data_IF_772454199616
#
_entry.id   IF_772454199616
#
_cell.length_a   1.000
_cell.length_b   1.000
_cell.length_c   1.000
_cell.angle_alpha   90.00
_cell.angle_beta   90.00
_cell.angle_gamma   90.00
#
_symmetry.space_group_name_H-M   'P 1'
#
loop_
_entity.id
_entity.type
_entity.pdbx_description
1 polymer ?
#
# COMPACT_ATOMS: atom_id res chain seq x y z
N UNK A 1 2.37 -17.22 -15.75
CA UNK A 1 3.40 -15.89 -16.35
C UNK A 1 4.08 -15.50 -15.29
N UNK A 2 5.39 -15.02 -15.47
CA UNK A 2 5.91 -13.84 -14.59
C UNK A 2 5.23 -12.93 -14.40
N UNK A 3 5.35 -12.24 -13.31
CA UNK A 3 4.81 -11.04 -12.80
C UNK A 3 5.49 -9.78 -13.16
N UNK A 4 4.46 -8.77 -14.00
CA UNK A 4 5.27 -8.22 -15.06
C UNK A 4 6.13 -6.81 -13.93
N UNK A 5 5.77 -6.62 -12.71
CA UNK A 5 6.31 -5.66 -11.58
C UNK A 5 7.80 -6.22 -11.29
N UNK A 6 8.21 -7.45 -11.70
CA UNK A 6 9.66 -7.65 -11.54
C UNK A 6 10.86 -7.02 -12.52
N UNK A 7 9.98 -6.24 -13.96
CA UNK A 7 10.94 -5.90 -14.84
C UNK A 7 11.14 -4.41 -14.95
N UNK A 8 10.03 -3.64 -14.30
CA UNK A 8 10.22 -2.38 -13.87
C UNK A 8 11.28 -1.65 -13.50
N UNK A 9 11.76 -0.61 -14.10
CA UNK A 9 13.26 -0.09 -13.78
C UNK A 9 12.89 0.82 -12.48
N UNK A 10 13.40 0.62 -11.46
CA UNK A 10 13.50 2.13 -10.23
C UNK A 10 12.75 3.72 -10.78
N UNK A 11 14.15 3.91 -11.65
CA UNK A 11 14.23 5.40 -12.34
C UNK A 11 12.96 5.32 -13.65
N UNK A 12 12.14 4.28 -14.25
CA UNK A 12 11.08 4.95 -15.43
C UNK A 12 10.41 4.80 -14.53
N UNK A 13 9.96 3.88 -13.50
CA UNK A 13 8.89 4.09 -12.54
C UNK A 13 8.92 5.63 -11.61
N UNK A 14 9.67 6.25 -11.31
CA UNK A 14 9.91 7.55 -10.51
C UNK A 14 9.94 8.36 -11.93
N UNK A 15 10.31 8.30 -12.78
CA UNK A 15 9.94 9.32 -14.22
C UNK A 15 8.84 9.24 -14.09
N UNK A 16 7.45 8.01 -14.69
CA UNK A 16 6.33 7.87 -14.85
C UNK A 16 5.58 8.50 -13.84
N UNK A 17 5.36 8.17 -12.73
CA UNK A 17 4.56 8.24 -11.52
C UNK A 17 5.12 9.50 -10.93
N UNK A 18 6.24 10.30 -11.08
CA UNK A 18 6.15 12.20 -10.79
C UNK A 18 6.13 12.64 -11.65
N UNK A 19 5.43 12.78 -13.18
CA UNK A 19 5.51 13.06 -14.18
C UNK A 19 4.17 14.03 -14.09
N UNK A 20 4.26 15.49 -14.82
CA UNK A 20 3.07 16.73 -14.05
C UNK A 20 1.57 16.15 -14.67
N UNK A 21 1.73 15.13 -15.45
CA UNK A 21 -0.09 14.65 -16.25
C UNK A 21 0.12 13.42 -14.96
N UNK A 22 0.57 12.66 -14.10
CA UNK A 22 0.28 11.72 -13.77
C UNK A 22 0.30 12.12 -11.80
N UNK A 23 1.19 12.87 -11.52
CA UNK A 23 1.67 13.32 -10.04
C UNK A 23 1.03 12.44 -8.89
N UNK A 24 1.39 10.89 -9.65
CA UNK A 24 0.87 10.17 -8.22
C UNK A 24 2.09 9.69 -7.16
N UNK A 25 3.60 9.79 -7.32
CA UNK A 25 4.61 10.27 -6.24
C UNK A 25 4.21 11.13 -5.26
N UNK A 26 3.71 12.92 -6.08
CA UNK A 26 3.66 13.91 -4.58
C UNK A 26 1.76 13.45 -3.53
N UNK A 27 1.18 13.23 -4.36
CA UNK A 27 -0.09 12.69 -3.74
C UNK A 27 0.26 11.92 -2.79
N UNK A 28 1.03 10.59 -3.15
CA UNK A 28 0.97 8.92 -2.17
C UNK A 28 2.06 9.58 -1.23
N UNK A 29 3.23 10.94 -1.34
CA UNK A 29 4.02 11.07 -0.57
C UNK A 29 3.25 11.89 0.57
N UNK A 30 1.95 12.69 0.26
CA UNK A 30 1.01 13.21 1.14
C UNK A 30 0.35 12.31 1.76
N UNK A 31 -0.35 11.45 1.40
CA UNK A 31 -0.71 10.23 1.77
C UNK A 31 -0.28 9.63 2.62
N UNK A 32 0.92 8.88 2.89
CA UNK A 32 1.83 8.12 3.11
C UNK A 32 1.99 8.92 5.10
N UNK A 33 2.08 10.37 4.69
CA UNK A 33 2.11 11.19 5.97
C UNK A 33 0.99 11.04 6.59
N UNK A 34 0.02 11.35 5.95
CA UNK A 34 -1.28 11.13 7.11
C UNK A 34 -1.68 10.39 7.33
N UNK A 35 -1.01 8.82 6.69
CA UNK A 35 -1.45 7.25 7.14
C UNK A 35 -0.75 7.25 8.50
N UNK A 36 0.49 7.83 8.29
CA UNK A 36 1.02 7.59 9.81
C UNK A 36 0.86 7.88 10.87
N UNK A 37 -0.20 9.33 10.76
CA UNK A 37 -0.83 10.16 11.40
C UNK A 37 -2.01 9.51 12.08
N UNK A 38 -2.29 8.21 11.61
CA UNK A 38 -3.49 7.31 11.88
C UNK A 38 -3.29 6.97 13.94
N UNK A 39 -1.72 6.34 13.58
CA UNK A 39 -1.39 5.98 14.89
C UNK A 39 -1.59 7.12 15.82
N UNK A 40 -1.58 7.18 17.00
CA UNK A 40 -2.02 7.96 18.20
C UNK A 40 0.02 8.60 18.76
N UNK A 41 -0.34 9.83 18.50
CA UNK A 41 1.12 10.20 18.41
C UNK A 41 2.45 9.58 19.83
N UNK A 42 1.45 9.33 21.19
CA UNK A 42 2.20 8.87 22.08
C UNK A 42 2.69 7.51 21.93
N UNK A 43 1.77 6.90 20.95
CA UNK A 43 2.17 5.05 20.56
C UNK A 43 3.61 5.09 19.34
N UNK A 44 3.29 6.05 18.55
CA UNK A 44 4.61 5.78 17.08
C UNK A 44 5.84 5.39 17.67
N UNK A 45 6.03 6.42 18.33
CA UNK A 45 7.67 5.50 19.13
C UNK A 45 8.16 4.07 19.90
N UNK A 46 6.68 3.26 19.51
CA UNK A 46 6.84 1.83 20.01
C UNK A 46 6.03 1.13 18.77
N UNK A 47 5.54 1.91 17.67
CA UNK A 47 4.92 0.89 16.91
C UNK A 47 5.84 0.79 15.71
N UNK A 48 4.83 -0.53 15.00
CA UNK A 48 5.48 -0.85 13.67
C UNK A 48 4.05 -1.03 12.82
N UNK A 49 5.23 -0.12 11.80
CA UNK A 49 4.01 0.54 10.33
C UNK A 49 4.80 -0.53 9.12
N UNK A 50 3.67 -1.47 8.45
CA UNK A 50 4.54 -1.92 7.14
C UNK A 50 3.38 -1.47 6.09
N UNK A 51 4.21 -1.09 4.88
CA UNK A 51 4.01 -0.76 3.88
C UNK A 51 4.44 -1.98 2.76
N UNK A 52 3.42 -2.36 2.07
CA UNK A 52 3.32 -3.22 0.51
C UNK A 52 3.08 -2.18 -0.24
N UNK A 53 4.03 -3.31 -1.23
CA UNK A 53 4.34 -2.56 -2.72
C UNK A 53 5.15 -1.55 -2.50
N UNK A 54 6.08 -1.34 -1.23
CA UNK A 54 7.06 -0.15 -0.91
C UNK A 54 7.41 0.62 -2.24
N UNK A 55 8.00 -0.25 -3.02
CA UNK A 55 8.60 0.12 -4.33
C UNK A 55 10.04 0.84 -3.91
N UNK A 56 10.64 2.21 -4.22
CA UNK A 56 11.87 2.85 -4.21
C UNK A 56 11.51 3.24 -2.38
N UNK A 57 10.55 3.59 -1.81
CA UNK A 57 10.60 4.20 -0.39
C UNK A 57 10.03 5.53 -0.56
N UNK A 58 9.17 5.73 -1.38
CA UNK A 58 8.26 7.29 -1.43
C UNK A 58 7.53 7.08 -0.34
N UNK A 59 7.94 8.59 0.68
CA UNK A 59 7.09 9.03 1.83
C UNK A 59 7.73 8.33 3.15
N UNK A 60 9.04 7.68 2.94
CA UNK A 60 9.53 7.42 4.03
C UNK A 60 10.77 8.53 4.81
N UNK A 61 11.03 9.62 4.11
CA UNK A 61 11.11 11.01 4.64
C UNK A 61 10.44 11.07 5.52
N UNK A 62 9.07 10.93 6.04
CA UNK A 62 8.11 11.11 7.14
C UNK A 62 8.38 10.61 7.98
N UNK A 63 9.32 9.33 8.28
CA UNK A 63 9.18 8.39 8.98
C UNK A 63 10.04 9.22 10.70
N UNK A 64 11.04 9.40 10.63
CA UNK A 64 11.75 10.40 11.40
C UNK A 64 10.64 11.50 11.88
N UNK A 65 10.27 12.37 10.82
CA UNK A 65 9.49 13.80 11.54
C UNK A 65 8.09 12.93 12.24
N UNK A 66 7.50 11.83 12.04
CA UNK A 66 6.35 11.30 12.36
C UNK A 66 6.69 10.92 13.59
N UNK A 67 7.92 10.49 14.10
CA UNK A 67 8.30 9.55 14.97
C UNK A 67 7.60 8.54 15.05
N UNK A 68 7.85 7.67 13.81
CA UNK A 68 7.98 6.34 13.98
C UNK A 68 9.36 5.31 14.15
N UNK A 69 8.66 4.47 14.61
CA UNK A 69 10.34 3.65 15.48
C UNK A 69 10.50 2.24 13.92
N UNK A 70 9.67 1.52 13.82
CA UNK A 70 9.84 0.49 12.81
C UNK A 70 9.20 0.48 11.74
N UNK A 71 9.59 0.64 10.60
CA UNK A 71 9.10 0.24 9.13
C UNK A 71 9.65 -1.33 8.81
N UNK A 72 8.33 -1.72 8.26
CA UNK A 72 8.22 -2.65 7.46
C UNK A 72 7.91 -2.99 5.68
N UNK A 73 8.55 -3.04 4.80
CA UNK A 73 8.54 -3.01 3.71
C UNK A 73 8.89 -4.07 3.06
N UNK A 74 7.54 -4.30 2.02
CA UNK A 74 7.52 -5.67 1.15
C UNK A 74 7.22 -4.95 -0.07
N UNK A 75 8.23 -5.69 -0.87
CA UNK A 75 7.91 -5.44 -2.38
C UNK A 75 8.10 -6.76 -3.34
N UNK A 76 8.21 -7.40 -4.54
CA UNK A 76 8.58 -8.38 -5.48
C UNK A 76 9.92 -7.79 -6.04
N UNK A 77 9.77 -6.79 -6.34
CA UNK A 77 11.16 -6.21 -7.16
C UNK A 77 11.93 -6.03 -6.23
N UNK A 78 13.36 -7.05 -6.65
CA UNK A 78 14.72 -6.46 -5.77
C UNK A 78 15.15 -5.46 -6.10
N UNK A 79 15.12 -4.64 -7.46
CA UNK A 79 15.89 -3.89 -7.79
C UNK A 79 15.00 -2.56 -7.15
N UNK A 80 13.47 -2.67 -7.20
CA UNK A 80 12.75 -1.44 -5.85
C UNK A 80 13.70 -0.92 -4.73
N UNK A 81 13.50 -2.40 -3.74
CA UNK A 81 13.72 -2.80 -2.42
C UNK A 81 15.91 -2.64 -2.21
N UNK A 82 16.41 -2.52 -3.25
CA UNK A 82 17.65 -2.37 -3.31
C UNK A 82 18.18 -0.86 -3.46
N UNK A 83 17.08 -0.11 -4.45
CA UNK A 83 17.36 1.20 -4.14
C UNK A 83 16.64 1.70 -3.33
N UNK A 84 15.33 1.65 -2.23
CA UNK A 84 15.25 1.53 -1.22
C UNK A 84 15.79 2.33 0.03
N UNK A 85 16.53 1.22 0.26
CA UNK A 85 17.64 0.98 1.06
C UNK A 85 18.99 1.70 0.79
N UNK A 86 19.14 2.70 -0.32
CA UNK A 86 20.37 2.98 -0.69
C UNK A 86 20.12 4.64 -0.54
N UNK A 87 19.04 4.72 -0.84
CA UNK A 87 17.67 6.40 -0.67
C UNK A 87 17.82 6.40 0.57
N UNK A 88 17.43 5.16 1.40
CA UNK A 88 16.90 5.96 3.13
C UNK A 88 18.14 4.94 4.16
N UNK A 89 19.34 4.95 3.76
CA UNK A 89 20.48 4.71 4.72
C UNK A 89 20.42 5.47 5.88
N UNK A 90 19.92 6.56 5.85
CA UNK A 90 20.00 7.25 6.98
C UNK A 90 18.81 6.88 8.17
N UNK A 91 18.27 5.96 7.41
CA UNK A 91 16.74 5.25 9.17
C UNK A 91 16.85 3.74 8.59
N UNK A 92 18.23 3.14 7.96
CA UNK A 92 18.83 1.38 7.86
C UNK A 92 17.96 0.77 9.38
N UNK A 93 18.75 1.54 10.38
CA UNK A 93 18.01 0.66 12.19
C UNK A 93 16.92 0.71 12.02
N UNK A 94 15.97 1.53 11.29
CA UNK A 94 14.53 1.68 11.74
C UNK A 94 13.64 -0.03 10.22
N UNK A 95 14.74 0.28 9.40
CA UNK A 95 13.95 0.02 8.15
C UNK A 95 14.15 -1.32 7.94
N UNK A 96 13.19 -2.76 7.76
CA UNK A 96 13.58 -3.77 6.99
C UNK A 96 12.49 -4.31 6.08
N UNK A 97 13.34 -4.74 5.05
CA UNK A 97 12.82 -5.09 3.50
C UNK A 97 13.13 -6.06 3.16
N UNK A 98 11.64 -6.86 2.52
CA UNK A 98 11.23 -8.38 2.22
C UNK A 98 11.11 -8.23 1.02
N UNK A 99 11.78 -9.28 0.17
CA UNK A 99 11.37 -9.33 -0.88
C UNK A 99 10.29 -10.69 -1.27
N UNK A 100 9.16 -10.39 -1.43
CA UNK A 100 7.85 -11.32 -1.22
C UNK A 100 6.87 -11.05 -2.21
N UNK A 101 6.31 -12.15 -2.93
CA UNK A 101 5.21 -12.19 -3.98
C UNK A 101 3.91 -12.00 -3.05
N UNK A 102 2.93 -11.22 -3.06
CA UNK A 102 1.90 -11.41 -1.68
C UNK A 102 0.64 -12.35 -2.63
N UNK A 103 1.19 -12.30 -3.46
CA UNK A 103 -0.06 -13.54 -4.52
C UNK A 103 0.56 -15.08 -4.17
N UNK A 104 1.73 -15.13 -3.73
CA UNK A 104 1.96 -16.28 -3.29
C UNK A 104 2.73 -16.85 -1.80
N UNK A 105 3.41 -15.78 -1.18
CA UNK A 105 4.25 -15.85 -0.10
C UNK A 105 2.96 -15.55 0.58
N UNK A 106 1.90 -15.75 0.96
CA UNK A 106 0.92 -15.19 2.04
C UNK A 106 0.81 -15.40 3.66
N UNK A 107 1.70 -16.80 3.61
CA UNK A 107 2.01 -16.92 5.07
C UNK A 107 2.91 -16.87 5.73
N UNK A 108 4.04 -16.24 4.73
CA UNK A 108 5.38 -15.21 5.31
C UNK A 108 5.24 -13.77 5.69
N UNK A 109 3.99 -13.61 4.67
CA UNK A 109 3.72 -11.66 4.63
C UNK A 109 2.33 -12.14 6.20
N UNK A 110 1.75 -13.22 6.54
CA UNK A 110 1.12 -13.09 7.74
C UNK A 110 2.06 -12.91 8.78
N UNK A 111 2.94 -13.72 8.75
CA UNK A 111 3.77 -13.98 10.11
C UNK A 111 4.89 -12.15 10.56
N UNK A 112 5.26 -11.99 8.87
CA UNK A 112 5.71 -10.29 9.05
C UNK A 112 4.77 -9.70 9.70
N UNK A 113 3.45 -9.53 9.20
CA UNK A 113 2.90 -8.44 9.59
C UNK A 113 1.79 -8.66 10.56
N UNK A 114 1.98 -9.77 11.41
CA UNK A 114 1.15 -9.92 12.69
C UNK A 114 1.77 -8.88 13.84
N UNK A 115 2.82 -8.34 13.71
CA UNK A 115 3.30 -7.58 15.07
C UNK A 115 2.97 -5.98 14.34
N UNK A 116 2.40 -5.77 13.38
CA UNK A 116 2.31 -4.47 13.32
C UNK A 116 1.15 -3.45 13.58
N UNK A 117 1.28 -2.47 13.87
CA UNK A 117 0.07 -1.85 14.27
C UNK A 117 -0.80 -1.01 12.78
N UNK A 118 -0.09 -0.71 12.22
CA UNK A 118 -0.68 0.17 10.44
C UNK A 118 0.20 -0.30 9.68
N UNK A 119 -0.92 -1.15 8.55
CA UNK A 119 0.13 -1.45 7.35
C UNK A 119 -0.83 -0.67 6.47
N UNK A 120 -0.43 -0.18 5.52
CA UNK A 120 -0.29 0.50 4.20
C UNK A 120 -0.01 -0.22 2.95
N UNK A 121 -1.17 -0.19 1.54
CA UNK A 121 -1.76 -1.12 0.92
C UNK A 121 -2.00 0.22 -0.13
N UNK A 122 -1.02 0.94 -0.82
CA UNK A 122 -1.33 1.71 -1.72
C UNK A 122 -1.16 1.43 -2.58
N UNK A 123 -2.24 1.52 -3.72
CA UNK A 123 -1.93 1.17 -5.29
C UNK A 123 -2.05 -0.10 -5.37
N UNK A 124 -2.06 -0.94 -4.54
CA UNK A 124 -1.74 -2.10 -4.72
C UNK A 124 -2.63 -3.38 -4.77
N UNK A 125 -3.79 -3.33 -3.95
CA UNK A 125 -5.04 -4.44 -4.59
C UNK A 125 -5.37 -4.63 -6.21
N UNK A 126 -4.94 -3.86 -6.80
CA UNK A 126 -5.74 -3.60 -8.36
C UNK A 126 -4.59 -4.67 -8.61
N UNK A 127 -3.02 -5.07 -8.19
CA UNK A 127 -1.88 -5.71 -9.06
C UNK A 127 -2.44 -7.15 -8.02
N UNK A 128 -2.52 -7.33 -6.98
CA UNK A 128 -2.55 -8.79 -6.04
C UNK A 128 -3.92 -9.46 -6.28
N UNK A 129 -4.97 -9.09 -6.89
CA UNK A 129 -6.00 -8.71 -6.85
C UNK A 129 -6.76 -9.16 -5.37
N UNK A 130 -8.26 -8.68 -5.19
CA UNK A 130 -8.56 -8.35 -3.59
C UNK A 130 -8.72 -9.85 -3.27
N UNK A 131 -9.01 -10.85 -4.16
CA UNK A 131 -8.79 -12.38 -3.13
C UNK A 131 -7.84 -12.53 -2.17
N UNK A 132 -6.73 -12.42 -3.13
CA UNK A 132 -5.56 -12.47 -1.99
C UNK A 132 -5.17 -11.57 -0.81
N UNK A 133 -5.48 -9.83 -1.19
CA UNK A 133 -5.30 -9.27 -0.02
C UNK A 133 -6.19 -9.76 0.75
N UNK A 134 -7.71 -10.25 0.95
CA UNK A 134 -8.29 -10.50 1.94
C UNK A 134 -7.91 -11.57 2.64
N UNK A 135 -7.04 -13.10 1.98
CA UNK A 135 -6.24 -13.66 2.74
C UNK A 135 -5.51 -13.38 3.72
N UNK A 136 -4.68 -12.44 3.11
CA UNK A 136 -3.47 -11.84 4.60
C UNK A 136 -4.71 -11.24 5.64
N UNK A 137 -5.46 -10.23 4.97
CA UNK A 137 -6.15 -9.44 6.14
C UNK A 137 -6.41 -10.32 6.83
N UNK A 138 -7.28 -11.63 6.82
CA UNK A 138 -8.67 -12.45 7.42
C UNK A 138 -7.76 -13.03 8.60
N UNK A 139 -6.52 -13.81 8.34
CA UNK A 139 -5.22 -14.19 8.85
C UNK A 139 -4.54 -13.25 10.08
N UNK A 140 -4.35 -11.86 9.75
CA UNK A 140 -4.26 -11.41 10.64
C UNK A 140 -4.41 -11.03 12.09
N UNK A 141 -3.85 -11.66 13.12
CA UNK A 141 -4.50 -11.87 14.65
C UNK A 141 -4.60 -10.62 15.22
N UNK A 142 -4.34 -9.56 15.15
CA UNK A 142 -4.41 -8.25 16.11
C UNK A 142 -5.20 -7.46 16.23
N UNK A 143 -5.87 -7.58 17.14
CA UNK A 143 -6.86 -6.77 17.42
C UNK A 143 -6.44 -5.10 17.70
N UNK A 144 -7.07 -4.06 17.03
CA UNK A 144 -6.92 -2.54 16.77
C UNK A 144 -5.53 -2.38 16.18
N UNK A 145 -5.33 -3.55 14.97
CA UNK A 145 -4.42 -3.27 13.40
C UNK A 145 -5.34 -2.35 12.54
N UNK A 146 -4.85 -1.11 12.54
CA UNK A 146 -5.23 -0.55 10.84
C UNK A 146 -4.36 -0.89 9.71
N UNK A 147 -5.11 -0.93 8.87
CA UNK A 147 -5.02 -1.31 7.71
C UNK A 147 -5.28 0.01 6.81
N UNK A 148 -4.52 0.79 5.90
CA UNK A 148 -4.63 2.03 5.25
C UNK A 148 -5.06 1.95 3.89
N UNK A 149 -6.00 1.39 3.08
CA UNK A 149 -5.25 1.10 1.37
C UNK A 149 -6.04 2.41 0.96
N UNK A 150 -5.12 2.68 -0.56
CA UNK A 150 -5.59 3.85 -1.55
C UNK A 150 -5.89 2.76 -3.07
N UNK A 151 -7.04 3.30 -3.79
CA UNK A 151 -7.18 2.94 -5.21
C UNK A 151 -7.13 3.63 -5.61
N UNK A 152 -6.90 3.47 -7.28
CA UNK A 152 -7.24 4.67 -7.90
C UNK A 152 -8.41 3.99 -8.97
N UNK A 153 -9.35 5.63 -9.26
CA UNK A 153 -10.29 5.44 -10.24
C UNK A 153 -9.81 6.30 -11.35
N UNK A 154 -10.35 5.75 -12.17
CA UNK A 154 -9.84 6.15 -13.74
C UNK A 154 -11.80 6.15 -14.89
N UNK A 155 -12.02 7.52 -14.52
CA UNK A 155 -13.22 8.03 -15.63
C UNK A 155 -13.31 7.68 -17.45
N UNK A 156 -11.98 7.24 -17.43
CA UNK A 156 -11.63 7.31 -19.01
C UNK A 156 -11.37 5.51 -19.09
N UNK A 157 -11.09 4.99 -17.94
CA UNK A 157 -10.89 3.41 -18.04
C UNK A 157 -9.05 3.22 -18.97
N UNK A 158 -8.62 4.72 -18.55
CA UNK A 158 -7.31 4.48 -18.86
C UNK A 158 -6.23 4.44 -17.46
N UNK A 159 -5.58 3.00 -16.97
CA UNK A 159 -5.28 3.01 -16.08
C UNK A 159 -3.50 3.60 -15.78
N UNK A 160 -2.95 3.65 -16.93
CA UNK A 160 -1.44 4.22 -17.05
C UNK A 160 -1.55 5.90 -17.72
N UNK A 161 -1.27 7.05 -17.31
CA UNK A 161 -1.60 8.33 -17.95
C UNK A 161 -0.55 8.99 -18.68
N UNK A 162 -0.85 9.73 -19.87
CA UNK A 162 0.41 10.08 -20.33
C UNK A 162 1.37 10.43 -20.19
N UNK A 163 2.59 9.90 -20.13
CA UNK A 163 4.10 10.57 -19.78
C UNK A 163 5.12 10.50 -20.74
N UNK A 164 4.75 9.71 -21.62
CA UNK A 164 5.84 9.51 -22.74
C UNK A 164 6.44 8.30 -22.83
N UNK A 165 6.35 7.63 -21.39
CA UNK A 165 7.39 6.22 -21.06
C UNK A 165 5.82 5.12 -20.44
N UNK A 166 5.02 5.71 -20.31
CA UNK A 166 3.67 4.72 -20.54
C UNK A 166 3.65 3.40 -20.87
N UNK A 167 4.49 3.36 -22.11
CA UNK A 167 4.51 2.39 -22.40
C UNK A 167 5.57 0.81 -21.85
N UNK A 168 6.27 1.48 -20.95
CA UNK A 168 6.85 0.43 -20.12
C UNK A 168 6.16 -0.21 -18.88
N UNK A 169 4.84 0.28 -18.52
CA UNK A 169 3.92 -0.57 -18.03
C UNK A 169 2.65 -1.50 -18.62
N UNK A 170 2.87 -1.44 -19.88
CA UNK A 170 1.82 -2.25 -20.72
C UNK A 170 1.47 -3.46 -20.09
N UNK A 171 2.88 -4.18 -19.88
CA UNK A 171 2.64 -5.50 -19.10
C UNK A 171 1.81 -5.47 -17.65
N UNK A 172 2.02 -4.34 -16.80
CA UNK A 172 1.71 -3.95 -15.68
C UNK A 172 -0.03 -3.61 -15.49
N UNK A 173 -0.36 -3.07 -17.03
CA UNK A 173 -1.86 -2.47 -17.09
C UNK A 173 -2.43 -3.96 -17.32
N UNK A 174 -2.04 -4.72 -17.72
CA UNK A 174 -2.98 -6.05 -18.63
C UNK A 174 -3.06 -6.27 -17.18
N UNK A 175 -2.39 -6.72 -16.14
CA UNK A 175 -2.61 -7.57 -15.31
C UNK A 175 -3.68 -6.72 -13.79
N UNK A 176 -3.59 -5.73 -14.43
CA UNK A 176 -4.36 -4.91 -13.20
C UNK A 176 -5.69 -5.28 -13.34
N UNK A 177 -6.60 -5.34 -11.85
CA UNK A 177 -8.09 -5.58 -12.06
C UNK A 177 -8.22 -4.25 -11.41
N UNK A 178 -9.78 -3.39 -12.09
CA UNK A 178 -10.06 -2.48 -11.53
C UNK A 178 -11.06 -2.50 -10.29
N UNK A 179 -10.38 -2.06 -9.00
CA UNK A 179 -10.89 -2.23 -8.01
C UNK A 179 -12.66 -1.29 -7.66
N UNK A 180 -13.56 -1.78 -6.80
CA UNK A 180 -14.55 -1.30 -6.73
C UNK A 180 -14.86 -1.04 -5.20
N UNK A 181 -14.69 0.48 -4.76
CA UNK A 181 -14.51 0.65 -3.04
C UNK A 181 -15.87 0.19 -2.22
N UNK A 182 -16.76 -0.21 -2.97
CA UNK A 182 -18.12 -0.67 -2.03
C UNK A 182 -17.73 -2.54 -1.83
N UNK A 183 -17.07 -3.17 -2.93
CA UNK A 183 -16.63 -4.06 -2.86
C UNK A 183 -15.85 -4.26 -1.60
N UNK A 184 -14.90 -3.74 -1.71
CA UNK A 184 -13.39 -3.56 -0.77
C UNK A 184 -14.21 -3.40 0.72
N UNK A 185 -15.35 -2.32 0.92
CA UNK A 185 -15.31 -1.98 1.97
C UNK A 185 -16.51 -3.45 2.57
N UNK A 186 -17.01 -3.71 1.56
CA UNK A 186 -18.15 -4.85 2.35
C UNK A 186 -17.03 -6.23 2.33
N UNK A 187 -16.06 -6.40 1.68
CA UNK A 187 -14.89 -7.68 1.99
C UNK A 187 -14.54 -7.37 3.36
N UNK A 188 -13.79 -6.24 3.34
CA UNK A 188 -13.07 -5.95 4.08
C UNK A 188 -14.02 -6.39 5.70
N UNK A 189 -15.08 -5.82 5.86
CA UNK A 189 -16.20 -6.54 6.65
C UNK A 189 -16.24 -7.65 7.25
N UNK A 190 -16.21 -8.49 6.31
CA UNK A 190 -16.14 -10.03 6.70
C UNK A 190 -15.18 -10.55 7.02
N UNK A 191 -14.06 -9.65 6.90
CA UNK A 191 -12.57 -9.97 7.41
C UNK A 191 -12.50 -9.52 9.18
N UNK A 192 -13.83 -8.72 9.33
CA UNK A 192 -13.56 -8.40 10.69
C UNK A 192 -13.16 -7.14 10.44
N UNK A 193 -12.75 -6.23 9.61
CA UNK A 193 -12.29 -4.89 9.24
C UNK A 193 -13.20 -3.83 9.59
N UNK A 194 -13.88 -2.65 10.55
CA UNK A 194 -14.46 -1.47 10.31
C UNK A 194 -14.14 -0.41 9.29
N UNK A 195 -15.12 -0.08 8.21
CA UNK A 195 -14.32 1.25 8.04
C UNK A 195 -14.21 2.52 8.53
N UNK A 196 -13.40 2.91 9.11
CA UNK A 196 -13.24 4.57 9.94
C UNK A 196 -13.18 5.72 9.68
N UNK A 197 -12.81 5.75 8.32
CA UNK A 197 -12.72 7.43 7.73
C UNK A 197 -12.20 6.61 5.51
N UNK A 198 -13.51 7.78 4.89
CA UNK A 198 -12.43 7.07 3.11
C UNK A 198 -12.37 8.98 2.96
N UNK A 199 -11.38 8.92 2.05
CA UNK A 199 -10.90 9.95 1.50
C UNK A 199 -10.45 10.20 0.07
N UNK A 200 -10.66 11.29 -0.53
CA UNK A 200 -10.79 11.19 -1.80
C UNK A 200 -9.71 12.81 -2.15
N UNK A 201 -9.20 11.92 -3.47
CA UNK A 201 -8.02 12.94 -4.03
C UNK A 201 -7.65 12.78 -5.08
N UNK A 202 -8.11 14.11 -5.56
CA UNK A 202 -8.19 14.74 -7.10
C UNK A 202 -6.70 14.76 -7.55
N UNK A 203 -6.15 13.72 -8.98
CA UNK A 203 -5.46 13.32 -9.70
C UNK A 203 -5.69 14.55 -10.95
N UNK A 204 -4.23 14.76 -11.85
CA UNK A 204 -4.25 15.50 -13.26
C UNK A 204 -5.29 14.10 -13.93
N UNK A 205 -5.87 14.40 -15.30
CA UNK A 205 -6.87 13.98 -16.17
C UNK A 205 -8.25 13.26 -15.49
N UNK A 206 -8.65 13.84 -14.32
CA UNK A 206 -9.53 14.03 -13.46
C UNK A 206 -10.07 12.50 -12.92
N UNK A 207 -8.93 11.68 -13.18
CA UNK A 207 -8.36 10.34 -12.06
C UNK A 207 -8.01 10.65 -10.55
N UNK A 208 -9.06 10.52 -9.76
CA UNK A 208 -8.86 9.97 -8.07
C UNK A 208 -8.16 9.31 -7.52
N UNK A 209 -7.40 9.12 -6.45
CA UNK A 209 -7.25 8.26 -5.21
C UNK A 209 -8.40 8.47 -4.51
N UNK A 210 -8.91 6.86 -3.99
CA UNK A 210 -9.43 7.00 -3.04
C UNK A 210 -9.00 6.26 -1.66
N UNK A 211 -8.89 7.08 -0.42
CA UNK A 211 -7.91 6.27 0.86
C UNK A 211 -9.18 5.83 1.25
N UNK A 212 -9.28 4.38 1.50
CA UNK A 212 -9.78 3.79 2.83
C UNK A 212 -8.87 2.96 4.10
N UNK A 213 -9.39 3.47 5.47
CA UNK A 213 -9.05 3.39 6.50
C UNK A 213 -9.64 2.56 6.99
N UNK A 214 -9.27 1.29 7.45
CA UNK A 214 -10.28 -0.04 8.44
C UNK A 214 -9.63 0.22 9.77
N UNK A 215 -10.03 -0.29 10.88
CA UNK A 215 -9.84 -1.07 11.70
C UNK A 215 -9.97 -2.56 12.35
N UNK A 216 -9.27 -3.32 12.85
CA UNK A 216 -9.43 -4.72 13.09
C UNK A 216 -10.34 -4.72 14.93
N UNK A 217 -11.54 -5.24 14.62
CA UNK A 217 -12.51 -5.46 15.77
C UNK A 217 -12.71 -7.22 16.22
N UNK A 218 -12.82 -7.08 17.46
CA UNK A 218 -12.90 -8.43 17.61
C UNK A 218 -14.27 -9.10 17.53
N UNK A 219 -14.61 -10.15 16.72
CA UNK A 219 -15.65 -10.47 16.89
C UNK A 219 -16.38 -10.73 17.89
N UNK A 220 -17.26 -10.02 18.63
CA UNK A 220 -18.21 -10.32 19.37
C UNK A 220 -18.38 -11.70 19.10
N UNK A 221 -18.97 -12.78 20.00
CA UNK A 221 -19.11 -14.19 19.36
C UNK A 221 -21.02 -14.08 19.85
N UNK A 222 -21.30 -12.86 19.49
CA UNK A 222 -22.87 -13.00 20.16
C UNK A 222 -23.60 -11.64 19.72
N UNK A 223 -23.68 -11.56 18.40
CA UNK A 223 -24.07 -11.12 17.11
C UNK A 223 -24.74 -11.84 15.70
N UNK A 224 -25.00 -13.11 15.73
CA UNK A 224 -25.74 -13.72 15.28
C UNK A 224 -27.25 -13.00 15.78
N UNK A 225 -27.67 -11.97 14.68
CA UNK A 225 -29.24 -12.07 14.63
C UNK A 225 -29.64 -12.81 13.67
#
# INVERSE_FOLDING_TARGET
MSNAWHFIKPNDYDAHMSHPNVAQTQMLNRIIKEQFELLPQEQRSASCVAILGITNGNGLEHVIPCGIDRIIGIDINKNFLDECRIRFSDIESKLSLYELDLMTDVTEAVEILSECDLIIANLLIEHIHLENFLKIVSALPKHGQIISCVIQVNPDGVIASASGIEYVFDGVVKQVEEENENIIISSMKECGMLLRNKTMYNLPNEKQFIRLDFIKVLEHPNLRV
#
